data_IF_886243960132
#
_entry.id   IF_886243960132
#
_cell.length_a   1.000
_cell.length_b   1.000
_cell.length_c   1.000
_cell.angle_alpha   90.00
_cell.angle_beta   90.00
_cell.angle_gamma   90.00
#
_symmetry.space_group_name_H-M   'P 1'
#
loop_
_entity.id
_entity.type
_entity.pdbx_description
1 polymer ?
#
# COMPACT_ATOMS: atom_id res chain seq x y z
N UNK A 1 -14.14 -15.00 -14.39
CA UNK A 1 -13.12 -15.05 -13.74
C UNK A 1 -13.22 -15.54 -11.83
N UNK A 2 -12.46 -16.90 -11.74
CA UNK A 2 -12.89 -17.63 -10.35
C UNK A 2 -11.53 -16.69 -9.77
N UNK A 3 -11.84 -15.85 -8.65
CA UNK A 3 -11.25 -14.99 -8.12
C UNK A 3 -10.64 -15.81 -6.52
N UNK A 4 -9.78 -15.60 -5.60
CA UNK A 4 -9.78 -15.77 -4.45
C UNK A 4 -9.43 -15.03 -3.41
N UNK A 5 -10.15 -14.52 -2.04
CA UNK A 5 -8.72 -13.58 -0.67
C UNK A 5 -8.51 -14.76 0.22
N UNK A 6 -7.48 -14.58 0.14
CA UNK A 6 -7.10 -14.91 1.90
C UNK A 6 -6.85 -14.18 2.72
N UNK A 7 -7.35 -14.01 3.69
CA UNK A 7 -7.38 -13.04 4.93
C UNK A 7 -8.68 -12.20 4.52
N UNK A 8 -9.60 -12.70 4.79
CA UNK A 8 -10.64 -11.77 3.96
C UNK A 8 -11.11 -11.04 5.15
N UNK A 9 -11.26 -11.06 6.25
CA UNK A 9 -11.60 -10.78 7.34
C UNK A 9 -10.81 -9.69 8.09
N UNK A 10 -9.70 -9.35 7.23
CA UNK A 10 -8.75 -8.54 7.79
C UNK A 10 -9.47 -7.01 7.58
N UNK A 11 -8.43 -5.93 7.92
CA UNK A 11 -9.06 -5.13 7.43
C UNK A 11 -8.63 -4.80 5.48
N UNK A 12 -7.55 -5.25 5.33
CA UNK A 12 -7.23 -5.19 3.62
C UNK A 12 -8.06 -5.70 2.96
N UNK A 13 -8.62 -7.41 3.54
CA UNK A 13 -9.37 -7.96 3.01
C UNK A 13 -10.82 -7.65 2.55
N UNK A 14 -11.20 -6.89 3.83
CA UNK A 14 -12.49 -6.32 3.45
C UNK A 14 -12.40 -5.02 2.63
N UNK A 15 -11.44 -4.78 2.31
CA UNK A 15 -11.01 -3.48 1.56
C UNK A 15 -11.21 -4.21 -0.03
N UNK A 16 -10.23 -5.31 0.04
CA UNK A 16 -10.21 -6.03 -1.38
C UNK A 16 -12.03 -6.32 -2.12
N UNK A 17 -13.32 -6.50 -0.51
CA UNK A 17 -14.42 -6.84 -1.09
C UNK A 17 -15.11 -5.29 -2.04
N UNK A 18 -14.49 -4.43 -1.22
CA UNK A 18 -15.47 -3.20 -1.51
C UNK A 18 -14.45 -2.77 -3.02
N UNK A 19 -13.18 -2.93 -2.91
CA UNK A 19 -12.64 -2.53 -4.17
C UNK A 19 -13.00 -3.44 -5.54
N UNK A 20 -13.06 -4.18 -5.21
CA UNK A 20 -13.54 -5.68 -6.74
C UNK A 20 -14.92 -5.21 -6.97
N UNK A 21 -15.75 -4.78 -6.00
CA UNK A 21 -17.40 -4.48 -6.59
C UNK A 21 -17.17 -2.73 -7.20
N UNK A 22 -16.61 -1.73 -6.40
CA UNK A 22 -16.32 -0.61 -6.60
C UNK A 22 -15.90 -0.13 -8.05
N UNK A 23 -14.89 -1.29 -8.75
CA UNK A 23 -14.17 -1.27 -9.92
C UNK A 23 -14.97 -2.03 -10.71
N UNK A 24 -16.04 -2.93 -10.68
CA UNK A 24 -16.99 -3.90 -11.37
C UNK A 24 -15.94 -5.08 -11.77
N UNK A 25 -15.30 -5.48 -11.42
CA UNK A 25 -13.89 -6.45 -11.35
C UNK A 25 -14.31 -7.55 -11.84
N UNK A 26 -13.87 -8.38 -13.00
CA UNK A 26 -14.57 -9.36 -13.37
C UNK A 26 -15.01 -10.85 -12.87
N UNK A 27 -15.77 -11.09 -12.11
CA UNK A 27 -15.39 -11.61 -11.21
C UNK A 27 -17.16 -13.56 -11.35
N UNK A 28 -16.85 -14.29 -11.74
CA UNK A 28 -17.72 -15.38 -11.82
C UNK A 28 -17.94 -15.76 -10.88
N UNK A 29 -17.08 -16.34 -10.34
CA UNK A 29 -16.95 -16.62 -8.30
C UNK A 29 -15.98 -16.22 -7.75
N UNK A 30 -16.45 -16.25 -6.30
CA UNK A 30 -15.46 -15.12 -5.51
C UNK A 30 -15.61 -16.36 -4.47
N UNK A 31 -14.01 -16.72 -3.67
CA UNK A 31 -13.52 -17.44 -2.70
C UNK A 31 -13.03 -16.87 -2.05
N UNK A 32 -13.51 -16.95 -0.20
CA UNK A 32 -13.11 -16.39 1.00
C UNK A 32 -12.24 -17.44 1.73
N UNK A 33 -11.42 -17.42 2.06
CA UNK A 33 -10.57 -18.06 2.85
C UNK A 33 -9.80 -17.14 4.31
N UNK A 34 -10.00 -18.05 4.99
CA UNK A 34 -9.52 -17.44 6.54
C UNK A 34 -8.78 -18.64 7.82
N UNK A 35 -8.55 -18.23 8.36
CA UNK A 35 -8.11 -18.55 10.03
C UNK A 35 -8.98 -19.66 10.65
N UNK A 36 -8.90 -20.47 11.42
CA UNK A 36 -10.03 -21.27 12.17
C UNK A 36 -10.81 -20.13 13.03
N UNK A 37 -10.40 -19.00 13.20
CA UNK A 37 -10.87 -18.00 14.03
C UNK A 37 -12.38 -17.42 13.28
N UNK A 38 -11.91 -17.16 11.93
CA UNK A 38 -12.80 -16.28 10.96
C UNK A 38 -13.54 -17.59 10.15
N UNK A 39 -13.16 -18.85 10.41
CA UNK A 39 -14.30 -19.87 8.89
C UNK A 39 -15.36 -19.91 9.24
N UNK A 40 -16.28 -19.71 8.66
CA UNK A 40 -17.93 -19.73 8.78
C UNK A 40 -17.92 -18.59 9.26
N UNK A 41 -17.77 -17.54 9.02
CA UNK A 41 -18.25 -16.35 8.99
C UNK A 41 -18.69 -15.98 7.71
N UNK A 42 -19.97 -15.31 7.28
CA UNK A 42 -20.23 -14.52 5.70
C UNK A 42 -19.87 -13.12 5.51
N UNK A 43 -19.80 -12.85 4.60
CA UNK A 43 -19.75 -11.70 3.74
C UNK A 43 -20.54 -11.40 2.37
N UNK A 44 -21.16 -10.01 2.61
CA UNK A 44 -22.08 -10.02 1.32
C UNK A 44 -21.13 -9.37 0.24
N UNK A 45 -20.98 -9.66 -0.79
CA UNK A 45 -20.36 -9.51 -2.36
C UNK A 45 -21.45 -9.32 -3.06
N UNK A 46 -21.79 -8.03 -4.09
CA UNK A 46 -22.99 -8.39 -4.94
C UNK A 46 -24.03 -8.95 -4.51
N UNK A 47 -24.50 -8.85 -3.49
CA UNK A 47 -25.93 -8.92 -2.75
C UNK A 47 -25.62 -10.74 -2.76
N UNK A 48 -24.73 -11.07 -2.34
CA UNK A 48 -24.37 -12.60 -2.70
C UNK A 48 -24.29 -13.02 -1.35
N UNK A 49 -24.43 -13.75 -0.12
CA UNK A 49 -23.78 -14.42 1.03
C UNK A 49 -22.56 -14.91 0.43
N UNK A 50 -21.77 -14.95 0.68
CA UNK A 50 -19.93 -15.62 0.89
C UNK A 50 -19.46 -16.02 2.13
N UNK A 51 -19.51 -17.66 2.41
CA UNK A 51 -19.24 -17.96 3.52
C UNK A 51 -17.68 -18.24 3.12
N UNK A 52 -16.58 -17.78 4.58
CA UNK A 52 -15.38 -18.10 4.91
C UNK A 52 -15.16 -19.08 5.08
N UNK A 53 -14.20 -19.83 3.82
CA UNK A 53 -13.56 -21.14 4.27
C UNK A 53 -12.38 -21.26 5.55
N UNK A 54 -12.07 -22.27 5.80
CA UNK A 54 -10.98 -22.89 6.53
C UNK A 54 -9.73 -22.82 5.47
N UNK A 55 -8.89 -21.70 5.39
CA UNK A 55 -6.98 -22.02 4.69
C UNK A 55 -6.77 -23.49 5.13
N UNK A 56 -6.14 -23.98 3.94
CA UNK A 56 -5.97 -25.43 4.69
C UNK A 56 -4.93 -25.66 2.69
N UNK A 57 -3.73 -26.94 2.97
CA UNK A 57 -3.43 -27.12 2.35
C UNK A 57 -3.99 -28.72 1.36
N UNK A 58 -5.24 -27.90 0.39
CA UNK A 58 -6.09 -29.23 -0.02
C UNK A 58 -6.12 -28.19 -1.71
N UNK A 59 -7.20 -28.95 -2.20
CA UNK A 59 -7.22 -27.83 -3.88
C UNK A 59 -8.26 -27.26 -4.09
N UNK A 60 -8.67 -26.61 -3.21
CA UNK A 60 -9.19 -25.49 -3.45
C UNK A 60 -9.35 -24.73 -4.30
N UNK A 61 -7.86 -23.99 -4.79
CA UNK A 61 -7.08 -23.12 -5.40
C UNK A 61 -7.41 -23.85 -6.81
N UNK A 62 -7.74 -24.92 -7.08
CA UNK A 62 -8.05 -25.27 -8.64
C UNK A 62 -8.94 -24.40 -9.15
N UNK A 63 -8.41 -24.42 -10.37
CA UNK A 63 -9.00 -23.62 -11.26
C UNK A 63 -9.36 -21.94 -10.71
N UNK A 64 -9.04 -21.27 -9.53
CA UNK A 64 -8.75 -19.79 -9.22
C UNK A 64 -7.60 -19.86 -10.18
N UNK A 65 -8.09 -18.48 -10.85
CA UNK A 65 -7.17 -17.28 -11.93
C UNK A 65 -6.37 -16.59 -11.06
N UNK A 66 -6.96 -15.88 -10.34
CA UNK A 66 -6.41 -14.45 -9.30
C UNK A 66 -6.29 -15.16 -7.61
N UNK A 67 -5.11 -15.19 -6.80
CA UNK A 67 -5.77 -15.02 -5.27
C UNK A 67 -4.83 -13.79 -4.68
N UNK A 68 -6.01 -13.28 -4.36
CA UNK A 68 -5.83 -11.90 -3.45
C UNK A 68 -5.10 -12.58 -2.34
N UNK A 69 -4.06 -12.20 -1.38
CA UNK A 69 -3.58 -12.59 0.05
C UNK A 69 -3.13 -11.58 0.78
N UNK A 70 -3.53 -11.29 1.77
CA UNK A 70 -3.53 -10.05 2.91
C UNK A 70 -3.33 -11.07 4.32
N UNK A 71 -2.98 -12.51 4.84
CA UNK A 71 -2.78 -12.89 5.93
C UNK A 71 -1.62 -12.64 6.95
N UNK A 72 -0.66 -11.81 6.30
CA UNK A 72 0.60 -11.93 7.01
C UNK A 72 1.81 -12.36 6.00
N UNK A 73 3.21 -12.59 6.16
CA UNK A 73 3.98 -13.14 5.63
C UNK A 73 4.18 -14.46 6.06
N UNK A 74 4.10 -14.88 7.69
CA UNK A 74 4.31 -16.47 7.77
C UNK A 74 2.92 -17.33 6.62
N UNK A 75 1.91 -16.83 6.90
CA UNK A 75 0.54 -17.47 5.85
C UNK A 75 0.81 -17.36 4.57
N UNK A 76 1.28 -16.59 4.14
CA UNK A 76 1.97 -16.10 2.33
C UNK A 76 3.07 -17.14 2.18
N UNK A 77 3.76 -17.23 3.17
CA UNK A 77 4.63 -18.10 2.57
C UNK A 77 4.41 -19.60 3.16
N UNK A 78 4.16 -20.03 3.65
CA UNK A 78 3.40 -21.77 4.15
C UNK A 78 2.34 -21.61 2.99
N UNK A 79 1.73 -21.20 2.58
CA UNK A 79 0.70 -21.11 1.88
C UNK A 79 1.03 -21.05 0.43
N UNK A 80 1.64 -20.15 -0.13
CA UNK A 80 2.35 -19.73 -1.49
C UNK A 80 2.10 -20.82 -2.42
N UNK A 81 2.77 -22.22 -1.91
CA UNK A 81 2.87 -23.31 -3.73
C UNK A 81 1.26 -23.94 -3.50
N UNK A 82 0.51 -24.12 -2.33
CA UNK A 82 -1.04 -24.66 -2.54
C UNK A 82 -1.62 -23.47 -2.98
N UNK A 83 -1.55 -22.65 -3.30
CA UNK A 83 -2.18 -21.51 -4.07
C UNK A 83 -2.29 -21.37 -5.50
N UNK A 84 -0.32 -21.41 -5.86
CA UNK A 84 -0.01 -21.37 -7.30
C UNK A 84 0.40 -23.20 -7.94
N UNK A 85 -0.13 -23.77 -7.08
CA UNK A 85 0.67 -25.13 -7.45
C UNK A 85 -0.45 -25.21 -8.74
N UNK A 86 -1.73 -24.91 -8.85
CA UNK A 86 -2.75 -25.45 -9.89
C UNK A 86 -2.85 -23.97 -11.07
N UNK A 87 -1.89 -23.52 -11.12
CA UNK A 87 -1.36 -22.03 -11.76
C UNK A 87 -2.94 -20.46 -11.24
N UNK A 88 -3.02 -20.54 -10.33
CA UNK A 88 -3.18 -19.01 -9.79
C UNK A 88 -2.33 -17.95 -9.75
N UNK A 89 -2.54 -17.05 -9.93
CA UNK A 89 -1.82 -16.05 -10.03
C UNK A 89 -1.83 -15.64 -8.77
N UNK A 90 -0.43 -15.50 -7.81
CA UNK A 90 -1.43 -15.35 -6.15
C UNK A 90 -0.48 -14.03 -6.25
N UNK A 91 -1.36 -12.57 -5.66
CA UNK A 91 -0.80 -11.30 -5.53
C UNK A 91 -0.86 -11.02 -4.05
N UNK A 92 0.66 -11.15 -3.61
CA UNK A 92 0.64 -10.87 -1.97
C UNK A 92 1.20 -9.60 -1.80
N UNK A 93 -0.09 -9.16 -0.24
CA UNK A 93 -0.04 -7.55 0.36
C UNK A 93 0.92 -7.51 1.14
N UNK A 94 1.54 -9.13 1.55
CA UNK A 94 2.50 -9.42 2.57
C UNK A 94 4.16 -8.71 2.46
N UNK A 95 5.06 -8.86 3.44
CA UNK A 95 6.31 -8.15 3.22
C UNK A 95 7.19 -9.76 2.91
N UNK A 96 6.09 -11.28 2.08
CA UNK A 96 7.18 -12.37 2.41
C UNK A 96 7.73 -12.45 1.57
N UNK A 97 6.99 -12.06 0.53
CA UNK A 97 8.35 -12.05 -1.32
C UNK A 97 8.45 -10.63 -1.75
N UNK A 98 8.74 -9.66 -1.14
CA UNK A 98 8.92 -8.62 -1.64
C UNK A 98 9.88 -8.23 -2.54
N UNK A 99 10.95 -8.72 -1.51
CA UNK A 99 12.51 -8.57 -2.00
C UNK A 99 13.23 -9.94 -2.62
N UNK A 100 12.44 -10.87 -3.20
CA UNK A 100 12.93 -12.37 -3.60
C UNK A 100 12.70 -11.60 -5.27
N UNK A 101 14.23 -12.28 -5.47
CA UNK A 101 14.30 -11.79 -7.20
C UNK A 101 13.47 -12.56 -8.24
N UNK A 102 13.15 -13.35 -7.39
CA UNK A 102 12.10 -13.93 -8.53
C UNK A 102 10.65 -13.67 -8.37
N UNK A 103 10.33 -13.14 -7.55
CA UNK A 103 8.80 -12.20 -7.69
C UNK A 103 9.04 -10.63 -7.83
N UNK A 104 8.43 -10.41 -8.61
CA UNK A 104 8.12 -9.01 -9.30
C UNK A 104 7.36 -7.93 -8.08
N UNK A 105 7.91 -7.09 -8.08
CA UNK A 105 7.28 -6.09 -7.03
C UNK A 105 6.79 -4.81 -7.76
N UNK A 106 5.17 -4.39 -7.66
CA UNK A 106 4.44 -4.06 -8.19
C UNK A 106 3.98 -2.75 -7.70
N UNK A 107 3.89 -1.69 -8.81
CA UNK A 107 2.63 -0.32 -8.46
C UNK A 107 2.83 -0.31 -10.03
N UNK A 108 1.61 -0.50 -10.42
CA UNK A 108 0.86 -0.28 -11.90
C UNK A 108 1.32 1.34 -12.87
N UNK A 109 1.42 2.37 -11.96
CA UNK A 109 1.88 3.73 -12.41
C UNK A 109 3.25 3.74 -12.45
N UNK A 110 4.06 2.59 -12.01
CA UNK A 110 5.30 2.87 -12.54
C UNK A 110 6.41 1.44 -12.98
N UNK A 111 6.10 0.37 -13.13
CA UNK A 111 6.66 -0.75 -13.58
C UNK A 111 5.43 -1.78 -13.69
N UNK A 112 4.14 -2.00 -14.07
CA UNK A 112 3.35 -2.75 -14.12
C UNK A 112 3.45 -4.04 -14.62
N UNK A 113 4.85 -3.78 -16.29
CA UNK A 113 5.53 -4.94 -17.47
C UNK A 113 5.76 -5.88 -16.50
N UNK A 114 6.61 -5.29 -15.11
CA UNK A 114 7.03 -6.32 -14.30
C UNK A 114 6.40 -7.57 -13.74
N UNK A 115 4.94 -7.27 -13.90
CA UNK A 115 4.07 -8.53 -14.11
C UNK A 115 3.81 -9.75 -13.98
N UNK A 116 4.24 -9.46 -15.70
CA UNK A 116 4.69 -10.81 -16.92
C UNK A 116 5.95 -11.57 -16.67
N UNK A 117 7.14 -11.14 -15.62
CA UNK A 117 7.89 -11.67 -14.80
C UNK A 117 8.04 -12.52 -13.53
N UNK A 118 6.99 -13.60 -13.39
CA UNK A 118 6.45 -13.99 -12.54
C UNK A 118 7.03 -15.75 -12.55
N UNK A 119 8.13 -16.45 -12.63
CA UNK A 119 8.47 -17.06 -12.28
C UNK A 119 7.91 -18.59 -11.45
N UNK A 120 7.70 -17.89 -9.90
CA UNK A 120 6.63 -18.65 -9.05
C UNK A 120 4.89 -17.88 -8.75
N UNK A 121 4.60 -17.47 -10.17
CA UNK A 121 3.13 -17.25 -10.02
C UNK A 121 2.51 -16.45 -8.96
N UNK A 122 3.69 -15.67 -8.64
CA UNK A 122 3.32 -14.79 -7.53
C UNK A 122 3.86 -13.32 -7.94
N UNK A 123 3.07 -12.19 -7.41
CA UNK A 123 3.73 -10.49 -7.61
C UNK A 123 3.28 -10.07 -6.24
N UNK A 124 4.45 -9.94 -5.63
CA UNK A 124 4.06 -8.83 -4.42
C UNK A 124 4.08 -7.37 -4.19
N UNK A 125 2.88 -7.42 -3.61
CA UNK A 125 2.36 -5.93 -3.81
C UNK A 125 3.17 -4.98 -2.58
N UNK A 126 3.80 -4.08 -2.92
CA UNK A 126 4.69 -2.87 -1.92
C UNK A 126 4.16 -2.80 -0.69
N UNK A 127 5.02 -1.94 0.35
CA UNK A 127 4.49 -1.41 1.12
C UNK A 127 3.76 -0.06 1.07
N UNK A 128 2.63 0.09 1.66
CA UNK A 128 1.94 1.29 1.82
C UNK A 128 2.59 2.50 1.68
N UNK A 129 3.23 3.10 1.80
CA UNK A 129 4.12 4.10 2.12
C UNK A 129 5.01 4.49 0.83
N UNK A 130 5.59 3.21 0.67
CA UNK A 130 6.45 2.70 -0.28
C UNK A 130 5.64 3.38 -1.81
N UNK A 131 4.30 2.51 -1.64
CA UNK A 131 3.66 2.73 -2.86
C UNK A 131 2.90 4.17 -3.18
N UNK A 132 2.75 4.96 -2.07
CA UNK A 132 2.04 6.30 -2.54
C UNK A 132 3.35 7.02 -2.69
N UNK A 133 4.79 6.87 -2.37
CA UNK A 133 5.95 7.72 -2.57
C UNK A 133 6.42 7.62 -4.13
N UNK A 134 6.43 6.07 -4.69
CA UNK A 134 7.00 5.82 -5.95
C UNK A 134 5.58 6.42 -6.92
N UNK A 135 4.54 6.33 -6.91
CA UNK A 135 3.53 7.02 -7.73
C UNK A 135 3.80 8.34 -8.02
N UNK A 136 4.44 9.22 -6.93
CA UNK A 136 4.63 10.57 -6.83
C UNK A 136 5.92 10.76 -6.91
N UNK A 137 6.47 10.09 -6.86
CA UNK A 137 8.31 10.06 -7.54
C UNK A 137 8.63 9.69 -9.18
N UNK A 138 7.55 9.10 -9.67
CA UNK A 138 7.45 8.37 -11.41
C UNK A 138 7.25 9.88 -11.84
N UNK A 139 6.05 10.21 -11.50
CA UNK A 139 6.11 11.76 -11.88
C UNK A 139 6.84 12.62 -12.29
N UNK A 140 8.08 12.40 -11.89
CA UNK A 140 9.03 13.39 -11.24
C UNK A 140 10.35 13.00 -11.74
N UNK A 141 10.56 11.31 -11.86
CA UNK A 141 11.63 10.52 -12.39
C UNK A 141 11.34 10.79 -13.78
N UNK A 142 10.14 10.72 -14.77
CA UNK A 142 9.79 10.87 -15.71
C UNK A 142 9.77 12.53 -16.79
N UNK A 143 10.12 13.42 -15.13
CA UNK A 143 11.19 14.75 -16.29
C UNK A 143 12.69 14.99 -16.25
N UNK A 144 12.99 14.34 -14.75
CA UNK A 144 14.54 14.47 -14.57
C UNK A 144 14.68 13.27 -13.69
N UNK A 145 15.88 12.48 -14.19
CA UNK A 145 16.39 11.35 -13.00
C UNK A 145 16.68 11.77 -11.36
N UNK A 146 15.86 10.98 -10.73
CA UNK A 146 15.88 11.13 -9.19
C UNK A 146 17.20 10.70 -8.75
N UNK A 147 18.26 11.44 -8.17
CA UNK A 147 19.41 10.90 -7.28
C UNK A 147 19.33 10.93 -5.17
N UNK A 148 18.38 11.70 -5.33
CA UNK A 148 18.21 11.48 -3.30
C UNK A 148 17.28 11.71 -3.45
N UNK A 149 16.27 11.04 -2.41
CA UNK A 149 15.01 11.32 -1.99
C UNK A 149 15.09 11.06 -0.28
N UNK A 150 15.04 12.23 0.40
CA UNK A 150 14.60 12.45 1.66
C UNK A 150 13.24 12.36 2.24
N UNK A 151 12.79 11.48 3.10
CA UNK A 151 10.98 11.36 3.46
C UNK A 151 10.79 11.25 4.91
N UNK A 152 9.81 11.85 5.18
CA UNK A 152 9.08 11.06 6.29
C UNK A 152 8.28 11.44 6.38
N UNK A 153 7.34 10.32 6.57
CA UNK A 153 6.10 9.39 7.08
C UNK A 153 5.73 9.93 7.94
N UNK A 154 4.03 9.95 8.04
CA UNK A 154 3.18 9.91 9.45
C UNK A 154 2.33 9.26 8.80
N UNK A 155 2.17 7.83 9.44
CA UNK A 155 1.37 6.70 9.23
C UNK A 155 0.25 6.80 10.26
N UNK A 156 -1.09 6.52 10.06
CA UNK A 156 -2.20 6.17 10.25
C UNK A 156 -1.93 4.80 11.30
N UNK A 157 -2.30 5.17 12.51
CA UNK A 157 -2.98 3.92 13.23
C UNK A 157 -3.65 2.28 12.61
N UNK A 158 -4.41 3.16 11.37
CA UNK A 158 -4.79 1.43 10.43
C UNK A 158 -3.47 0.66 9.39
N UNK A 159 -2.60 1.61 9.11
CA UNK A 159 -1.32 0.43 9.15
C UNK A 159 -1.01 -0.57 9.99
N UNK A 160 -1.22 -0.44 11.65
CA UNK A 160 -1.51 -1.31 12.16
C UNK A 160 -2.26 -2.39 12.12
N UNK A 161 -3.33 -2.34 11.17
CA UNK A 161 -4.87 -3.00 11.21
C UNK A 161 -5.51 -2.56 12.24
N UNK A 162 -6.79 -3.18 12.30
CA UNK A 162 -8.48 -2.66 12.81
C UNK A 162 -8.01 -2.83 13.90
N UNK A 163 -7.53 -3.56 14.81
CA UNK A 163 -7.19 -3.79 16.64
C UNK A 163 -6.61 -2.37 17.08
N UNK A 164 -5.21 -1.38 16.12
CA UNK A 164 -4.27 -0.56 16.69
C UNK A 164 -5.53 0.74 16.27
N UNK A 165 -6.45 0.72 15.26
CA UNK A 165 -7.48 2.02 14.87
C UNK A 165 -8.32 1.94 16.42
N UNK A 166 -9.17 0.80 17.00
CA UNK A 166 -9.78 0.77 18.25
C UNK A 166 -9.12 1.22 19.15
N UNK A 167 -7.75 0.81 19.64
CA UNK A 167 -7.23 0.95 20.29
C UNK A 167 -6.98 2.67 20.51
N UNK A 168 -6.25 3.12 19.52
CA UNK A 168 -6.43 4.24 19.50
C UNK A 168 -7.62 5.67 19.39
N UNK A 169 -8.95 4.82 19.19
CA UNK A 169 -10.09 5.80 19.25
C UNK A 169 -10.27 5.47 20.65
N UNK A 170 -10.09 4.02 21.88
CA UNK A 170 -10.52 3.90 23.04
C UNK A 170 -9.09 4.81 24.02
N UNK A 171 -7.85 4.89 23.21
CA UNK A 171 -7.42 6.01 24.16
C UNK A 171 -7.71 7.31 23.85
N UNK A 172 -8.42 7.72 22.80
CA UNK A 172 -8.90 8.52 23.06
C UNK A 172 -10.30 9.11 24.01
N UNK A 173 -11.03 7.91 24.11
CA UNK A 173 -11.96 8.24 25.10
C UNK A 173 -11.53 8.21 26.46
N UNK A 174 -10.29 7.00 27.03
CA UNK A 174 -9.88 6.88 28.27
C UNK A 174 -9.17 8.65 28.71
N UNK A 175 -8.52 9.03 27.72
CA UNK A 175 -7.49 9.95 28.16
C UNK A 175 -8.51 11.31 28.69
N UNK A 176 -9.69 11.43 27.65
CA UNK A 176 -11.12 12.74 27.86
C UNK A 176 -11.72 12.27 28.87
N UNK A 177 -11.46 11.37 29.66
CA UNK A 177 -12.64 10.60 30.81
C UNK A 177 -11.30 10.91 32.10
N UNK A 178 -10.23 11.22 32.13
CA UNK A 178 -9.29 11.32 33.04
C UNK A 178 -8.85 9.91 33.49
N UNK A 179 -9.05 8.71 32.89
CA UNK A 179 -8.43 7.26 32.70
C UNK A 179 -7.25 6.96 31.99
N UNK A 180 -6.56 6.10 32.41
CA UNK A 180 -5.39 5.66 32.21
C UNK A 180 -5.64 4.78 31.01
N UNK A 181 -4.99 5.39 29.83
CA UNK A 181 -4.84 5.00 28.20
C UNK A 181 -4.74 3.50 28.09
N UNK A 182 -5.07 2.58 27.92
CA UNK A 182 -4.69 0.83 27.51
C UNK A 182 -3.60 1.48 26.36
N UNK A 183 -2.60 0.03 26.45
CA UNK A 183 -1.44 0.55 25.31
C UNK A 183 -0.85 -0.86 25.39
N UNK A 184 -1.38 -1.77 23.99
CA UNK A 184 -1.56 -2.96 23.73
C UNK A 184 -0.83 -3.32 22.20
N UNK A 185 -1.66 -2.53 21.63
CA UNK A 185 -1.21 -2.07 20.10
C UNK A 185 0.42 -1.35 19.58
N UNK A 186 0.86 -0.63 19.99
CA UNK A 186 1.50 0.53 19.90
C UNK A 186 2.44 0.17 20.90
N UNK A 187 3.75 1.02 21.14
CA UNK A 187 4.45 1.05 21.64
C UNK A 187 4.26 2.29 23.40
N UNK A 188 3.69 2.80 22.18
CA UNK A 188 3.23 3.47 23.92
C UNK A 188 2.11 4.44 23.57
N UNK A 189 1.10 5.31 24.48
CA UNK A 189 0.16 5.67 24.34
C UNK A 189 -0.24 6.69 22.77
N UNK A 190 -0.43 6.53 21.49
CA UNK A 190 -0.89 7.06 20.91
C UNK A 190 -1.41 8.37 20.52
N UNK A 191 -2.27 8.67 21.74
CA UNK A 191 -3.74 9.88 21.74
C UNK A 191 -2.74 10.68 22.41
N UNK A 192 -2.70 11.99 21.40
CA UNK A 192 -2.00 13.11 21.60
C UNK A 192 -0.71 13.02 21.53
N UNK A 193 -0.10 11.98 20.68
CA UNK A 193 1.32 12.07 20.73
C UNK A 193 1.73 11.39 19.27
N UNK A 194 2.65 11.61 19.32
CA UNK A 194 3.52 10.84 18.11
C UNK A 194 4.86 10.00 17.83
N UNK A 195 4.90 9.18 17.91
CA UNK A 195 5.51 7.69 17.94
C UNK A 195 6.71 7.27 16.89
N UNK A 196 8.03 7.79 16.83
CA UNK A 196 9.16 8.03 15.97
C UNK A 196 9.57 6.52 15.41
N UNK A 197 9.17 5.56 15.76
CA UNK A 197 8.88 4.30 15.16
C UNK A 197 7.63 3.42 14.83
N UNK A 198 8.08 2.79 13.62
CA UNK A 198 7.29 1.92 12.84
C UNK A 198 8.02 0.50 12.72
N UNK A 199 7.67 -0.83 12.96
CA UNK A 199 7.94 -1.91 13.26
C UNK A 199 9.61 -2.01 14.18
N UNK A 200 10.48 -3.06 14.17
CA UNK A 200 11.68 -3.50 14.81
C UNK A 200 12.62 -2.66 14.11
N UNK A 201 13.84 -2.11 15.25
CA UNK A 201 14.71 -1.41 14.85
C UNK A 201 16.01 -2.80 14.23
N UNK A 202 16.51 -2.32 12.81
CA UNK A 202 17.86 -3.31 12.66
C UNK A 202 19.16 -2.40 12.81
N UNK A 203 20.50 -3.12 12.57
CA UNK A 203 21.07 -2.86 13.38
C UNK A 203 21.94 -1.80 12.74
N UNK A 204 21.53 -1.02 11.96
CA UNK A 204 21.98 0.12 11.00
C UNK A 204 21.48 1.48 11.87
N UNK A 205 20.26 0.99 13.07
CA UNK A 205 19.39 2.21 13.71
C UNK A 205 18.27 2.61 12.67
N UNK A 206 18.14 2.54 11.68
CA UNK A 206 17.18 1.98 10.87
C UNK A 206 16.00 1.22 11.15
N UNK A 207 14.82 1.71 10.76
CA UNK A 207 13.66 0.36 11.47
C UNK A 207 13.38 -0.27 10.02
N UNK A 208 12.57 -1.62 10.50
CA UNK A 208 12.56 -2.68 9.12
C UNK A 208 11.71 -1.65 8.35
N UNK A 209 10.60 -0.46 8.75
CA UNK A 209 9.69 0.18 8.24
C UNK A 209 10.37 1.09 7.30
N UNK A 210 11.57 1.70 7.01
CA UNK A 210 12.53 2.60 6.93
C UNK A 210 13.32 1.70 6.07
N UNK A 211 13.59 0.70 6.34
CA UNK A 211 14.29 -0.06 5.20
C UNK A 211 13.29 -0.92 4.25
N UNK A 212 12.20 -0.97 4.13
CA UNK A 212 11.41 -1.01 3.33
C UNK A 212 11.27 -0.05 1.98
N UNK A 213 10.90 1.07 2.54
CA UNK A 213 11.25 2.18 1.62
C UNK A 213 12.14 2.04 0.99
N UNK A 214 13.51 2.41 1.52
CA UNK A 214 14.93 1.88 1.17
C UNK A 214 14.89 0.88 -0.25
N UNK A 215 14.71 -0.39 0.00
CA UNK A 215 14.79 -1.44 -0.81
C UNK A 215 13.64 -1.63 -1.69
N UNK A 216 12.55 -1.37 -1.27
CA UNK A 216 10.98 -1.57 -2.75
C UNK A 216 11.25 -0.44 -3.29
N UNK A 217 11.67 0.93 -2.89
CA UNK A 217 11.69 1.93 -4.02
C UNK A 217 12.92 1.31 -5.15
N UNK A 218 13.73 1.20 -4.87
CA UNK A 218 15.21 0.61 -5.78
C UNK A 218 14.27 -0.52 -6.62
N UNK A 219 13.77 -1.23 -6.21
CA UNK A 219 13.27 -2.69 -7.07
C UNK A 219 11.81 -1.76 -7.91
N UNK A 220 11.17 -1.19 -7.50
CA UNK A 220 9.77 -0.93 -8.00
C UNK A 220 10.49 0.06 -9.34
N UNK A 221 11.36 0.69 -9.01
CA UNK A 221 11.55 2.39 -10.11
C UNK A 221 12.82 1.94 -11.11
N UNK A 222 13.38 1.01 -10.69
CA UNK A 222 14.68 0.26 -11.20
C UNK A 222 15.82 1.79 -11.42
N UNK A 223 15.87 2.33 -10.13
CA UNK A 223 16.48 3.06 -9.82
C UNK A 223 18.11 2.88 -8.46
N UNK A 224 18.86 3.61 -8.97
CA UNK A 224 20.27 3.68 -7.96
C UNK A 224 19.85 5.11 -6.92
N UNK A 225 18.77 5.60 -7.30
CA UNK A 225 18.52 6.54 -6.56
C UNK A 225 18.83 6.32 -4.73
N UNK A 226 19.56 7.24 -4.32
CA UNK A 226 19.36 7.06 -2.92
C UNK A 226 18.14 7.13 -2.01
N UNK A 227 18.20 6.92 -1.10
CA UNK A 227 16.20 6.59 -0.32
C UNK A 227 16.77 6.62 1.29
N UNK A 228 16.50 7.94 2.30
CA UNK A 228 16.52 7.61 3.29
C UNK A 228 15.24 7.97 4.48
N UNK A 229 14.28 7.38 4.93
CA UNK A 229 13.41 7.76 5.34
C UNK A 229 13.24 7.69 6.92
N UNK A 230 12.40 8.82 7.09
CA UNK A 230 11.82 8.06 8.84
C UNK A 230 10.46 8.18 9.01
N UNK A 231 10.40 6.77 9.93
CA UNK A 231 8.66 6.50 9.82
C UNK A 231 7.98 6.52 10.79
N UNK A 232 7.01 7.81 11.25
CA UNK A 232 6.56 8.35 12.52
C UNK A 232 4.83 7.50 12.79
N UNK A 233 4.25 6.85 13.28
CA UNK A 233 3.33 6.77 13.78
C UNK A 233 2.31 7.91 14.54
N UNK A 234 1.34 8.28 13.53
CA UNK A 234 0.66 9.61 14.11
C UNK A 234 -0.69 9.42 14.64
N UNK A 235 -1.62 9.84 15.57
CA UNK A 235 -3.14 9.82 15.93
C UNK A 235 -3.94 9.80 15.31
N UNK A 236 -3.55 9.45 14.10
CA UNK A 236 -4.86 9.55 12.77
C UNK A 236 -5.17 8.59 12.47
N UNK A 237 -6.65 7.95 12.07
CA UNK A 237 -7.35 6.71 11.93
C UNK A 237 -6.70 6.00 10.70
N UNK A 238 -6.77 6.97 9.77
CA UNK A 238 -6.68 6.52 7.99
C UNK A 238 -6.12 7.60 7.56
N UNK A 239 -5.57 7.00 5.73
CA UNK A 239 -4.90 8.00 5.34
C UNK A 239 -3.04 8.21 5.87
N UNK A 240 -2.38 7.72 5.50
CA UNK A 240 -0.85 7.97 5.57
C UNK A 240 -0.48 9.07 5.20
N UNK A 241 0.07 10.08 5.16
CA UNK A 241 0.89 11.46 4.36
C UNK A 241 2.55 11.29 4.70
N UNK A 242 3.58 11.72 3.76
CA UNK A 242 4.65 11.84 3.30
C UNK A 242 5.14 13.16 3.24
N UNK A 243 6.29 14.09 3.54
CA UNK A 243 6.54 15.12 3.46
C UNK A 243 8.20 14.40 3.02
N UNK A 244 7.92 15.10 1.85
CA UNK A 244 9.67 14.47 0.56
C UNK A 244 10.55 15.63 0.19
N UNK A 245 11.55 15.46 -0.12
CA UNK A 245 12.62 16.31 -0.53
C UNK A 245 12.99 15.42 -1.75
N UNK A 246 13.25 15.74 -3.07
CA UNK A 246 13.56 15.02 -3.89
C UNK A 246 14.78 15.89 -4.52
N UNK A 247 15.84 15.02 -4.45
CA UNK A 247 17.40 16.00 -5.71
C UNK A 247 17.16 15.47 -6.73
N UNK A 248 17.04 15.87 -7.77
CA UNK A 248 17.14 15.50 -9.57
C UNK A 248 18.40 16.09 -10.25
N UNK A 249 18.86 15.39 -11.29
CA UNK A 249 19.88 15.45 -11.91
C UNK A 249 19.95 16.93 -12.74
N UNK A 250 19.06 17.68 -13.00
CA UNK A 250 18.85 18.75 -13.65
C UNK A 250 17.52 19.40 -12.61
N UNK A 251 17.72 20.94 -12.35
CA UNK A 251 16.74 21.32 -12.13
C UNK A 251 15.56 20.98 -12.50
N UNK A 252 14.25 21.01 -11.92
CA UNK A 252 13.00 20.51 -12.06
C UNK A 252 12.18 22.09 -11.15
N UNK A 253 11.46 22.64 -12.40
CA UNK A 253 11.12 23.81 -11.77
C UNK A 253 9.38 23.14 -11.30
N UNK A 254 8.18 24.00 -10.16
CA UNK A 254 7.16 23.99 -9.60
C UNK A 254 6.02 23.64 -10.47
N UNK A 255 6.46 24.42 -12.00
CA UNK A 255 5.10 24.30 -12.73
C UNK A 255 5.25 22.80 -13.22
N UNK A 256 6.80 22.54 -13.61
CA UNK A 256 6.79 21.60 -14.43
C UNK A 256 6.55 20.16 -13.90
N UNK A 257 6.97 20.05 -12.52
CA UNK A 257 6.37 18.85 -11.86
C UNK A 257 4.60 19.24 -10.86
N UNK A 258 3.99 19.91 -11.07
CA UNK A 258 2.36 20.30 -10.86
C UNK A 258 1.57 20.07 -12.26
N UNK A 259 2.29 19.75 -13.68
CA UNK A 259 1.72 19.69 -14.85
C UNK A 259 1.83 18.31 -14.57
N UNK A 260 3.01 17.87 -14.22
CA UNK A 260 3.60 16.05 -14.64
C UNK A 260 2.55 15.35 -13.46
N UNK A 261 2.16 16.15 -12.32
CA UNK A 261 1.12 14.98 -11.46
C UNK A 261 -0.16 15.34 -11.39
N UNK A 262 -0.46 16.64 -12.40
CA UNK A 262 -1.78 16.63 -13.17
C UNK A 262 -2.29 15.65 -14.46
N UNK A 263 -1.24 14.99 -15.25
CA UNK A 263 -1.57 14.49 -16.05
C UNK A 263 -1.11 12.89 -15.81
N UNK A 264 -0.49 12.95 -14.05
CA UNK A 264 -0.22 11.42 -13.85
C UNK A 264 -1.12 10.37 -13.20
N UNK A 265 -1.24 9.19 -13.68
CA UNK A 265 -2.20 8.14 -13.36
C UNK A 265 -1.71 7.98 -12.00
N UNK A 266 -3.11 7.96 -11.54
CA UNK A 266 -2.96 7.34 -9.85
C UNK A 266 -2.61 8.78 -9.10
N UNK A 267 -2.22 10.00 -9.83
CA UNK A 267 -2.17 11.35 -9.15
C UNK A 267 -3.02 12.40 -8.98
N UNK A 268 -3.50 13.54 -7.40
CA UNK A 268 -4.24 14.50 -8.23
C UNK A 268 -3.51 15.34 -7.28
N UNK A 269 -3.39 16.64 -8.13
CA UNK A 269 -2.86 17.80 -7.74
C UNK A 269 -4.06 18.77 -6.61
N UNK A 270 -3.10 19.01 -5.65
CA UNK A 270 -3.79 19.31 -4.65
C UNK A 270 -3.32 20.44 -4.03
N UNK A 271 -3.64 22.15 -4.93
CA UNK A 271 -1.88 22.90 -3.86
C UNK A 271 -2.08 24.36 -4.30
N UNK A 272 -3.48 24.64 -3.76
CA UNK A 272 -3.60 26.26 -3.58
C UNK A 272 -3.24 26.57 -2.46
N UNK A 273 -2.14 26.93 -1.37
CA UNK A 273 -2.01 27.43 -0.31
C UNK A 273 -2.14 28.60 0.08
N UNK A 274 -2.86 29.39 -0.95
CA UNK A 274 -3.74 31.15 -0.50
C UNK A 274 -5.26 30.75 -0.09
N UNK A 275 -5.62 29.85 -0.64
CA UNK A 275 -7.14 29.28 -0.04
C UNK A 275 -7.13 28.18 1.28
N UNK A 276 -5.70 27.54 1.26
CA UNK A 276 -5.64 26.83 2.25
C UNK A 276 -6.00 25.04 1.70
N UNK A 277 -6.12 25.39 0.58
CA UNK A 277 -6.58 23.95 -0.31
C UNK A 277 -5.13 23.21 -0.41
N UNK A 278 -5.10 21.99 0.19
CA UNK A 278 -3.68 20.87 0.66
C UNK A 278 -4.13 19.78 1.36
N UNK A 279 -3.45 18.53 0.40
CA UNK A 279 -4.05 17.27 0.97
C UNK A 279 -3.90 17.08 2.64
N UNK A 280 -5.10 16.51 3.00
CA UNK A 280 -5.15 16.31 4.49
C UNK A 280 -5.72 14.87 5.04
N UNK A 281 -5.17 13.88 6.12
CA UNK A 281 -6.14 12.68 6.19
C UNK A 281 -7.58 12.89 6.29
N UNK A 282 -7.69 14.05 6.82
CA UNK A 282 -9.40 13.58 7.09
C UNK A 282 -10.06 13.68 5.99
N UNK A 283 -9.71 13.95 5.14
CA UNK A 283 -10.79 14.53 3.87
C UNK A 283 -10.49 13.34 2.56
N UNK A 284 -9.35 12.57 2.71
CA UNK A 284 -8.84 11.47 1.47
C UNK A 284 -9.10 9.83 2.11
N UNK A 285 -9.92 9.34 2.94
CA UNK A 285 -10.42 8.55 3.48
C UNK A 285 -10.87 7.96 2.34
N UNK A 286 -10.81 6.52 1.40
CA UNK A 286 -11.70 6.02 0.38
C UNK A 286 -11.38 6.61 -0.68
N UNK A 287 -10.35 7.59 -0.80
CA UNK A 287 -9.84 7.75 -1.90
C UNK A 287 -9.09 6.90 -2.89
N UNK A 288 -9.08 7.32 -4.09
CA UNK A 288 -7.92 5.86 -4.77
C UNK A 288 -6.76 6.66 -5.16
N UNK A 289 -6.71 7.79 -5.55
CA UNK A 289 -5.53 8.43 -5.90
C UNK A 289 -4.44 8.98 -4.61
N UNK A 290 -3.40 9.43 -5.17
CA UNK A 290 -2.43 9.80 -4.07
C UNK A 290 -2.32 11.07 -4.42
N UNK A 291 -2.75 12.16 -3.93
CA UNK A 291 -2.93 13.36 -3.82
C UNK A 291 -1.86 14.68 -3.60
N UNK A 292 -1.65 15.25 -3.80
CA UNK A 292 0.40 16.34 -3.74
C UNK A 292 -0.18 17.62 -3.63
N UNK A 293 0.50 17.79 -3.08
CA UNK A 293 0.37 19.69 -2.82
C UNK A 293 1.74 19.99 -1.85
N UNK A 294 1.62 21.45 -1.84
CA UNK A 294 2.76 21.74 -1.06
C UNK A 294 4.25 21.63 -1.71
N UNK A 295 4.16 22.10 -3.21
CA UNK A 295 5.19 21.89 -4.12
C UNK A 295 6.60 22.88 -4.21
N UNK A 296 6.96 23.24 -3.65
CA UNK A 296 8.13 24.17 -3.68
C UNK A 296 9.35 23.94 -4.15
N UNK A 297 10.20 24.42 -4.41
CA UNK A 297 11.23 24.55 -4.90
C UNK A 297 12.17 24.35 -3.32
N UNK A 298 13.15 23.31 -3.16
CA UNK A 298 14.33 23.41 -1.58
C UNK A 298 15.49 24.35 -2.03
N UNK A 299 15.14 25.31 -0.80
CA UNK A 299 16.07 26.43 -0.72
C UNK A 299 16.98 26.17 -0.31
N UNK A 300 17.77 24.76 -0.02
CA UNK A 300 18.75 24.26 0.49
C UNK A 300 19.71 23.98 -0.74
N UNK A 301 19.09 23.24 -1.98
CA UNK A 301 19.69 22.45 -2.79
C UNK A 301 18.78 23.19 -4.28
N UNK A 302 19.48 23.81 -4.90
CA UNK A 302 18.99 24.26 -6.82
C UNK A 302 18.30 22.83 -7.61
N UNK A 303 18.90 21.78 -6.95
CA UNK A 303 18.36 20.36 -8.16
C UNK A 303 17.26 19.92 -7.00
N UNK A 304 16.75 20.02 -6.13
CA UNK A 304 15.80 20.17 -4.77
C UNK A 304 14.06 20.77 -5.24
N UNK A 305 13.42 19.77 -5.10
CA UNK A 305 12.25 20.06 -4.87
C UNK A 305 11.76 19.47 -3.76
N UNK A 306 10.53 19.88 -2.72
CA UNK A 306 10.04 19.68 -1.42
C UNK A 306 8.64 19.28 -1.82
N UNK A 307 7.39 18.39 -1.67
CA UNK A 307 6.42 18.27 -1.52
C UNK A 307 5.74 17.41 -0.62
N UNK A 308 4.39 17.14 -0.74
CA UNK A 308 3.44 16.68 0.56
C UNK A 308 2.48 15.90 -0.05
N UNK A 309 2.90 14.79 0.15
CA UNK A 309 1.46 13.82 -0.17
C UNK A 309 0.71 13.16 0.69
N UNK A 310 -0.80 12.98 0.52
CA UNK A 310 -1.64 11.56 1.68
C UNK A 310 -1.91 10.54 0.02
N UNK A 311 -2.05 9.51 1.18
CA UNK A 311 -3.25 8.52 0.19
C UNK A 311 -3.56 7.37 1.23
N UNK A 312 -4.55 6.93 0.56
CA UNK A 312 -5.84 5.78 1.60
C UNK A 312 -5.22 4.46 1.40
N UNK A 313 -3.92 4.32 2.63
CA UNK A 313 -2.95 3.52 2.72
C UNK A 313 -3.72 1.73 2.56
N UNK A 314 -4.91 1.66 2.98
CA UNK A 314 -5.66 0.51 3.20
C UNK A 314 -6.27 0.31 1.55
N UNK A 315 -6.71 1.15 0.87
CA UNK A 315 -7.23 1.43 -0.42
C UNK A 315 -5.97 1.00 -1.27
N UNK A 316 -5.41 2.84 -2.01
CA UNK A 316 -4.03 2.57 -2.65
C UNK A 316 -2.76 1.86 -2.50
N UNK A 317 -2.51 2.15 -1.10
CA UNK A 317 -1.54 1.33 -0.35
C UNK A 317 -1.23 0.20 -0.53
N UNK A 318 -2.74 -0.72 -0.45
CA UNK A 318 -3.05 -2.30 -0.04
C UNK A 318 -3.93 -2.83 -1.49
N UNK A 319 -5.21 -2.69 -1.21
CA UNK A 319 -6.07 -3.68 -1.75
C UNK A 319 -6.02 -2.56 -3.37
N UNK A 320 -6.28 -1.44 -3.55
CA UNK A 320 -6.12 -0.88 -5.06
C UNK A 320 -5.27 -1.39 -5.70
N UNK A 321 -4.01 -1.44 -5.19
CA UNK A 321 -2.75 -1.59 -5.44
C UNK A 321 -3.11 -2.68 -6.77
N UNK A 322 -3.17 -3.76 -5.50
CA UNK A 322 -3.27 -5.34 -5.74
C UNK A 322 -4.47 -5.56 -6.89
N UNK A 323 -5.33 -4.68 -6.67
CA UNK A 323 -6.53 -4.99 -7.78
C UNK A 323 -6.21 -4.22 -9.34
N UNK A 324 -5.68 -3.73 -8.69
CA UNK A 324 -5.03 -2.67 -10.61
C UNK A 324 -3.66 -3.62 -10.93
N UNK A 325 -3.30 -3.99 -10.44
CA UNK A 325 -1.92 -5.11 -10.79
C UNK A 325 -2.91 -6.18 -11.87
N UNK A 326 -4.11 -6.63 -10.53
CA UNK A 326 -4.86 -7.80 -11.62
C UNK A 326 -5.74 -7.64 -13.16
N UNK A 327 -6.20 -5.80 -12.97
CA UNK A 327 -6.94 -5.30 -14.27
C UNK A 327 -5.51 -5.25 -15.40
N UNK A 328 -4.64 -4.86 -14.54
CA UNK A 328 -3.27 -4.68 -16.03
C UNK A 328 -3.12 -6.24 -16.46
N UNK A 329 -3.08 -7.13 -15.73
CA UNK A 329 -2.75 -8.68 -16.50
C UNK A 329 -4.18 -9.26 -17.17
N UNK A 330 -5.09 -9.07 -17.09
CA UNK A 330 -5.91 -9.36 -17.36
C UNK A 330 -6.35 -8.79 -19.32
N UNK A 331 -6.01 -7.23 -18.72
CA UNK A 331 -5.77 -6.95 -20.40
C UNK A 331 -4.31 -6.97 -21.11
N UNK A 332 -3.34 -7.89 -20.45
CA UNK A 332 -1.97 -7.39 -20.97
C UNK A 332 -1.51 -8.82 -21.02
N UNK A 333 -1.76 -9.72 -20.21
CA UNK A 333 -1.22 -10.95 -19.99
C UNK A 333 -1.72 -12.40 -21.00
N UNK A 334 -1.27 -12.61 -21.78
CA UNK A 334 -1.90 -14.00 -22.69
C UNK A 334 -2.71 -14.59 -21.88
N UNK A 335 -2.17 -15.22 -20.54
CA UNK A 335 -3.16 -16.11 -19.84
C UNK A 335 -4.12 -16.03 -19.71
N UNK A 336 -4.55 -14.74 -20.07
CA UNK A 336 -6.47 -14.21 -19.08
C UNK A 336 -6.82 -13.78 -20.48
N UNK A 337 -6.25 -13.56 -21.82
CA UNK A 337 -7.09 -13.22 -22.83
C UNK A 337 -7.57 -14.47 -23.92
N UNK A 338 -7.64 -15.63 -23.37
CA UNK A 338 -8.05 -16.88 -24.40
C UNK A 338 -9.52 -17.23 -23.84
#
# INVERSE_FOLDING_TARGET
MRVAIVGASGAVGQEFLRVLDERNFPIDELLLFGSQRSAGTKYTFRGKEIEVKLLQHNDDFKGVDIAFTSAGGGTSKDFAETITKHGAVMIDNSSAFRMDENVPLVVPECNAKDALERPRGIIANPNCTTIMMVVALQALENISHIRRIHVASYQAASGAGAAAMAELFEQYRQVLAGEKPTVEKFAYQLAFNVIPQIDVFTDNGYTKEEMKMFHETKKIMHTDADCSAMCVRVPSLRCHSEAIWAETERPVSVEEFKEAVKNGNGLRLQDDPEKKDYPMPLFLEGCDDVYVGRIRKDISNPNGLTFWLVSDQIKKGAALNAVQIAEWLIQNDPKFQG
#
